data_IF_631882715546
#
_entry.id   IF_631882715546
#
_cell.length_a   1.000
_cell.length_b   1.000
_cell.length_c   1.000
_cell.angle_alpha   90.00
_cell.angle_beta   90.00
_cell.angle_gamma   90.00
#
_symmetry.space_group_name_H-M   'P 1'
#
loop_
_entity.id
_entity.type
_entity.pdbx_description
1 polymer ?
#
# COMPACT_ATOMS: atom_id res chain seq x y z
N UNK A 1 -10.04 33.47 17.32
CA UNK A 1 -8.91 33.11 17.12
C UNK A 1 -9.02 31.98 16.40
N UNK A 2 -7.27 31.78 15.71
CA UNK A 2 -7.35 30.68 14.52
C UNK A 2 -6.30 30.01 15.29
N UNK A 3 -6.62 28.25 15.68
CA UNK A 3 -6.22 27.59 15.97
C UNK A 3 -4.76 27.19 15.65
N UNK A 4 -4.33 27.01 14.16
CA UNK A 4 -3.49 27.28 13.46
C UNK A 4 -2.84 25.43 13.64
N UNK A 5 -3.56 24.95 13.71
CA UNK A 5 -3.19 23.16 14.24
C UNK A 5 -3.41 22.56 12.82
N UNK A 6 -2.71 21.21 13.12
CA UNK A 6 -2.71 19.96 11.57
C UNK A 6 -3.28 19.12 11.93
N UNK A 7 -3.93 18.39 11.00
CA UNK A 7 -4.83 17.04 11.31
C UNK A 7 -4.49 16.53 10.27
N UNK A 8 -4.06 15.10 10.44
CA UNK A 8 -3.40 14.34 9.65
C UNK A 8 -4.41 12.84 10.00
N UNK A 9 -3.62 11.90 9.67
CA UNK A 9 -4.08 9.96 9.52
C UNK A 9 -2.70 9.52 9.59
N UNK A 10 -2.93 8.76 10.46
CA UNK A 10 -1.68 7.38 10.71
C UNK A 10 -2.52 6.21 9.56
N UNK A 11 -1.35 5.24 9.01
CA UNK A 11 -1.83 4.27 8.01
C UNK A 11 -0.98 3.49 8.67
N UNK A 12 -0.94 2.21 8.56
CA UNK A 12 -0.28 1.11 8.55
C UNK A 12 0.42 0.81 7.12
N UNK A 13 1.64 0.58 7.09
CA UNK A 13 2.56 0.15 5.92
C UNK A 13 3.24 -0.86 6.20
N UNK A 14 3.15 -1.98 5.91
CA UNK A 14 4.07 -3.18 5.84
C UNK A 14 4.83 -3.27 4.28
N UNK A 15 6.25 -2.97 4.17
CA UNK A 15 7.10 -3.96 3.12
C UNK A 15 6.24 -4.67 2.32
N UNK A 16 6.05 -4.89 0.76
CA UNK A 16 5.85 -5.44 0.11
C UNK A 16 6.97 -5.82 -1.03
N UNK A 17 7.98 -6.94 -0.76
CA UNK A 17 8.96 -6.54 -1.63
C UNK A 17 8.50 -7.47 -2.63
N UNK A 18 8.90 -8.24 -4.20
CA UNK A 18 8.52 -9.11 -5.16
C UNK A 18 9.68 -10.22 -4.67
N UNK A 19 8.90 -11.56 -4.29
CA UNK A 19 9.32 -12.62 -4.05
C UNK A 19 10.64 -13.06 -5.43
N UNK A 20 10.31 -13.01 -6.65
CA UNK A 20 11.36 -12.77 -8.09
C UNK A 20 11.32 -11.56 -8.66
N UNK A 21 12.22 -11.80 -9.13
CA UNK A 21 12.39 -10.65 -10.50
C UNK A 21 11.45 -10.89 -11.72
N UNK A 22 10.28 -11.69 -11.72
CA UNK A 22 9.54 -12.13 -12.27
C UNK A 22 8.74 -11.25 -12.83
N UNK A 23 7.98 -10.70 -14.18
CA UNK A 23 6.55 -9.96 -14.23
C UNK A 23 5.70 -9.42 -13.22
N UNK A 24 5.68 -11.31 -12.92
CA UNK A 24 3.84 -11.46 -12.30
C UNK A 24 4.29 -10.76 -10.88
N UNK A 25 5.13 -11.62 -10.44
CA UNK A 25 5.65 -11.11 -8.44
C UNK A 25 6.15 -9.59 -8.32
N UNK A 26 6.38 -9.07 -9.03
CA UNK A 26 6.54 -7.62 -9.27
C UNK A 26 5.04 -6.79 -9.18
N UNK A 27 4.47 -7.39 -10.32
CA UNK A 27 2.94 -6.85 -10.22
C UNK A 27 2.14 -7.08 -8.87
N UNK A 28 2.59 -8.37 -8.32
CA UNK A 28 1.77 -8.66 -7.03
C UNK A 28 2.68 -7.92 -6.15
N UNK A 29 3.32 -7.90 -5.67
CA UNK A 29 3.99 -6.55 -4.62
C UNK A 29 3.09 -4.98 -4.77
N UNK A 30 2.82 -4.77 -6.16
CA UNK A 30 2.98 -3.25 -6.55
C UNK A 30 1.00 -3.87 -5.74
N UNK A 31 0.62 -4.77 -6.62
CA UNK A 31 -1.01 -4.99 -5.76
C UNK A 31 -0.77 -5.03 -4.60
N UNK A 32 -0.08 -5.66 -3.91
CA UNK A 32 -0.47 -5.71 -2.18
C UNK A 32 -0.16 -4.25 -1.58
N UNK A 33 0.91 -3.07 -2.10
CA UNK A 33 0.99 -1.62 -1.66
C UNK A 33 -0.09 -1.32 -2.16
N UNK A 34 -1.20 -0.98 -3.14
CA UNK A 34 -2.45 -0.68 -3.96
C UNK A 34 -3.31 -0.95 -2.46
N UNK A 35 -3.67 -1.95 -2.66
CA UNK A 35 -4.51 -2.99 -1.68
C UNK A 35 -3.84 -2.20 0.20
N UNK A 36 -3.20 -2.09 0.52
CA UNK A 36 -2.91 -1.73 1.98
C UNK A 36 -2.34 -0.82 2.22
N UNK A 37 -1.44 0.43 1.43
CA UNK A 37 -1.48 1.78 1.39
C UNK A 37 -2.29 2.69 0.84
N UNK A 38 -1.85 2.87 -0.76
CA UNK A 38 -3.37 3.09 -2.02
C UNK A 38 -4.56 3.50 -1.68
N UNK A 39 -5.05 1.84 -0.74
CA UNK A 39 -6.34 2.46 -1.01
C UNK A 39 -7.04 3.17 -0.10
N UNK A 40 -5.89 4.21 1.11
CA UNK A 40 -6.55 4.90 1.49
C UNK A 40 -5.45 6.51 1.34
N UNK A 41 -4.17 6.05 0.64
CA UNK A 41 -3.35 7.44 0.48
C UNK A 41 -3.81 7.57 -0.71
N UNK A 42 -4.23 6.51 -1.72
CA UNK A 42 -4.34 7.20 -3.24
C UNK A 42 -5.88 8.06 -3.28
N UNK A 43 -6.81 7.81 -2.95
CA UNK A 43 -8.08 9.11 -2.75
C UNK A 43 -7.37 10.00 -2.16
N UNK A 44 -7.00 10.45 -1.22
CA UNK A 44 -6.72 11.45 -0.23
C UNK A 44 -5.58 12.20 -1.04
N UNK A 45 -4.62 11.98 -2.04
CA UNK A 45 -3.57 12.15 -2.87
C UNK A 45 -4.14 12.84 -4.37
N UNK A 46 -4.71 12.08 -4.96
CA UNK A 46 -5.15 11.71 -6.11
C UNK A 46 -7.05 11.56 -6.72
N UNK A 47 -8.08 11.49 -5.55
CA UNK A 47 -9.39 11.78 -5.26
C UNK A 47 -9.72 10.47 -6.32
N UNK A 48 -9.28 9.37 -6.09
CA UNK A 48 -9.01 7.91 -7.17
C UNK A 48 -8.93 6.74 -5.96
N UNK A 49 -9.55 5.85 -6.30
CA UNK A 49 -8.80 4.68 -5.62
C UNK A 49 -7.78 4.07 -7.06
N UNK A 50 -6.76 3.47 -6.26
CA UNK A 50 -5.61 3.01 -6.94
C UNK A 50 -6.61 1.95 -8.04
N UNK A 51 -6.08 1.95 -9.52
CA UNK A 51 -6.30 0.93 -10.60
C UNK A 51 -6.44 -0.37 -10.51
N UNK A 52 -5.29 -0.89 -10.27
CA UNK A 52 -5.50 -2.43 -9.36
C UNK A 52 -6.80 -2.89 -8.65
N UNK A 53 -7.26 -1.87 -7.57
CA UNK A 53 -8.38 -2.42 -7.37
C UNK A 53 -9.42 -2.23 -7.61
N UNK A 54 -10.06 -1.21 -8.83
CA UNK A 54 -10.87 -0.95 -8.92
C UNK A 54 -11.21 -1.95 -10.34
N UNK A 55 -10.26 -2.30 -11.09
CA UNK A 55 -10.32 -3.44 -11.86
C UNK A 55 -10.25 -5.32 -11.16
N UNK A 56 -9.59 -5.14 -9.88
CA UNK A 56 -9.82 -6.59 -9.40
C UNK A 56 -11.70 -6.49 -8.27
N UNK A 57 -11.42 -5.50 -7.80
CA UNK A 57 -12.62 -5.65 -6.54
C UNK A 57 -14.42 -4.84 -7.55
N UNK A 58 -13.91 -4.60 -8.79
CA UNK A 58 -15.15 -3.92 -9.01
C UNK A 58 -16.55 -3.30 -8.81
N UNK A 59 -17.77 -3.56 -8.86
CA UNK A 59 -18.86 -2.93 -8.42
C UNK A 59 -18.84 -3.34 -6.98
N UNK A 60 -17.99 -3.93 -6.26
CA UNK A 60 -18.01 -4.06 -4.73
C UNK A 60 -17.10 -2.69 -4.23
N UNK A 61 -16.34 -2.31 -4.94
CA UNK A 61 -15.64 -0.65 -4.72
C UNK A 61 -16.31 0.41 -4.62
N UNK A 62 -16.52 1.27 -3.89
CA UNK A 62 -17.51 2.08 -4.03
C UNK A 62 -17.26 3.29 -4.82
N UNK A 63 -18.11 4.43 -5.35
CA UNK A 63 -17.24 5.33 -6.24
C UNK A 63 -17.63 6.45 -5.56
N UNK A 64 -16.62 7.15 -5.92
CA UNK A 64 -16.88 8.17 -4.89
C UNK A 64 -17.76 9.28 -5.93
N UNK A 65 -18.73 10.14 -5.69
CA UNK A 65 -19.14 11.43 -6.01
C UNK A 65 -18.01 12.62 -6.27
N UNK A 66 -18.24 13.40 -7.03
CA UNK A 66 -17.39 14.94 -7.29
C UNK A 66 -17.52 15.34 -5.80
N UNK A 67 -18.45 15.53 -4.83
CA UNK A 67 -18.41 16.37 -4.05
C UNK A 67 -17.63 15.20 -2.72
N UNK A 68 -17.55 14.38 -2.76
CA UNK A 68 -17.14 13.75 -2.36
C UNK A 68 -15.25 13.17 -1.89
N UNK A 69 -15.31 13.57 -3.78
CA UNK A 69 -13.45 13.84 -4.10
C UNK A 69 -12.73 15.05 -3.61
N UNK A 70 -13.90 15.94 -3.86
CA UNK A 70 -13.52 17.15 -3.54
C UNK A 70 -13.20 17.49 -1.70
N UNK A 71 -13.86 16.55 -1.33
CA UNK A 71 -13.78 16.38 0.55
C UNK A 71 -12.77 15.40 0.96
N UNK A 72 -12.56 14.84 0.41
CA UNK A 72 -11.50 13.80 0.64
C UNK A 72 -9.73 14.05 -0.11
N UNK A 73 -9.63 14.83 -1.11
CA UNK A 73 -8.23 15.07 -1.84
C UNK A 73 -7.66 16.12 -1.21
N UNK A 74 -6.48 15.89 -0.77
CA UNK A 74 -5.66 17.18 0.06
C UNK A 74 -6.50 17.26 1.31
N UNK A 75 -7.43 16.19 2.03
CA UNK A 75 -7.76 16.54 3.37
C UNK A 75 -6.52 16.72 4.77
N UNK A 76 -5.64 15.99 4.79
CA UNK A 76 -4.94 15.86 5.57
C UNK A 76 -3.36 16.31 5.36
N UNK A 77 -2.75 17.34 6.43
CA UNK A 77 -1.81 18.36 6.27
C UNK A 77 -0.22 17.21 6.64
N UNK A 78 -0.31 16.00 7.39
CA UNK A 78 0.69 15.20 7.05
C UNK A 78 0.12 13.53 7.27
N UNK A 79 0.81 12.90 6.80
CA UNK A 79 0.37 11.04 7.10
C UNK A 79 1.75 10.61 7.63
N UNK A 80 0.97 9.83 9.06
CA UNK A 80 1.83 8.92 9.74
C UNK A 80 2.11 7.62 9.05
N UNK A 81 3.43 7.09 9.12
CA UNK A 81 3.40 5.75 8.65
C UNK A 81 3.78 4.99 9.95
N UNK A 82 2.51 4.20 10.41
CA UNK A 82 3.33 2.70 10.92
C UNK A 82 3.78 1.71 10.33
N UNK A 83 5.00 1.75 10.21
CA UNK A 83 5.58 0.57 9.59
C UNK A 83 6.75 -0.24 10.86
N UNK A 84 6.73 -1.13 10.56
CA UNK A 84 7.26 -2.72 11.57
C UNK A 84 7.83 -3.60 10.82
N UNK A 85 7.21 -4.18 9.59
CA UNK A 85 7.79 -5.23 8.84
C UNK A 85 7.77 -5.57 7.30
N UNK A 86 8.55 -6.75 7.04
CA UNK A 86 8.29 -6.91 5.38
C UNK A 86 8.04 -8.17 5.11
N UNK A 87 7.62 -8.58 4.08
CA UNK A 87 7.40 -9.74 3.18
C UNK A 87 7.15 -9.81 1.63
N UNK A 88 7.62 -11.02 1.27
CA UNK A 88 8.04 -11.30 -0.04
C UNK A 88 6.41 -11.99 -0.63
N UNK A 89 6.53 -11.08 -1.92
CA UNK A 89 4.84 -11.53 -2.74
C UNK A 89 5.00 -12.20 -3.71
N UNK A 90 4.28 -13.37 -4.16
CA UNK A 90 4.32 -13.54 -5.08
C UNK A 90 2.40 -13.52 -5.81
N UNK A 91 2.68 -13.91 -7.39
CA UNK A 91 1.97 -13.99 -8.08
C UNK A 91 0.47 -15.14 -7.93
N UNK A 92 -0.24 -15.41 -7.08
CA UNK A 92 -0.46 -16.70 -7.06
C UNK A 92 -1.88 -16.93 -8.44
N UNK A 93 -1.82 -16.56 -9.80
CA UNK A 93 -2.05 -16.88 -11.06
C UNK A 93 -4.09 -17.13 -10.49
N UNK A 94 -4.25 -16.47 -9.58
CA UNK A 94 -5.79 -16.30 -9.44
C UNK A 94 -6.53 -15.96 -10.29
N UNK A 95 -7.57 -16.66 -11.16
CA UNK A 95 -8.42 -15.85 -12.29
C UNK A 95 -9.43 -15.00 -11.64
N UNK A 96 -10.08 -13.93 -11.86
CA UNK A 96 -10.80 -13.27 -11.82
C UNK A 96 -12.11 -13.40 -11.34
N UNK A 97 -13.02 -13.75 -10.06
CA UNK A 97 -14.04 -14.05 -9.85
C UNK A 97 -14.11 -15.43 -8.95
N UNK A 98 -13.00 -15.86 -8.64
CA UNK A 98 -13.21 -17.54 -7.83
C UNK A 98 -12.89 -17.41 -6.52
N UNK A 99 -12.76 -15.86 -5.76
CA UNK A 99 -12.71 -16.38 -3.90
C UNK A 99 -12.91 -14.58 -3.72
N UNK A 100 -13.91 -15.29 -2.55
CA UNK A 100 -14.82 -13.97 -1.65
C UNK A 100 -13.25 -14.16 -0.21
N UNK A 101 -12.87 -12.75 -0.15
CA UNK A 101 -12.17 -12.10 0.92
C UNK A 101 -11.40 -11.12 0.61
N UNK A 102 -11.26 -9.97 1.42
CA UNK A 102 -10.47 -8.86 0.93
C UNK A 102 -9.13 -9.13 1.06
N UNK A 103 -8.43 -9.77 1.58
CA UNK A 103 -6.66 -10.25 1.24
C UNK A 103 -6.65 -11.36 -0.02
N UNK A 104 -7.45 -12.04 -0.37
CA UNK A 104 -7.51 -12.76 -1.67
C UNK A 104 -7.99 -12.38 -2.79
N UNK A 105 -8.26 -10.93 -2.70
CA UNK A 105 -8.15 -9.90 -3.92
C UNK A 105 -7.12 -9.57 -4.18
N UNK A 106 -6.42 -9.37 -3.43
CA UNK A 106 -4.99 -9.14 -3.68
C UNK A 106 -4.27 -9.75 -5.24
N UNK A 107 -4.76 -10.96 -5.36
CA UNK A 107 -4.37 -11.99 -6.04
C UNK A 107 -2.85 -11.95 -5.91
N UNK A 108 -2.50 -12.23 -4.27
CA UNK A 108 -0.79 -11.97 -4.44
C UNK A 108 -1.20 -13.15 -2.69
N UNK A 109 0.17 -13.78 -2.66
CA UNK A 109 0.17 -14.64 -1.73
C UNK A 109 1.83 -14.35 -1.08
N UNK A 110 1.76 -14.50 0.09
CA UNK A 110 2.54 -13.98 1.29
C UNK A 110 3.76 -15.35 1.01
N UNK A 111 4.97 -14.80 1.05
CA UNK A 111 6.47 -15.55 1.03
C UNK A 111 7.23 -15.10 2.18
N UNK A 112 7.67 -15.81 2.93
CA UNK A 112 8.40 -15.98 4.30
C UNK A 112 9.83 -15.67 4.32
N UNK A 113 10.32 -16.15 3.07
CA UNK A 113 11.78 -16.83 2.64
C UNK A 113 11.82 -16.80 1.33
N UNK A 114 13.06 -16.51 1.03
CA UNK A 114 13.84 -16.66 -0.47
C UNK A 114 14.70 -17.45 -0.46
N UNK A 115 14.98 -18.40 -1.20
CA UNK A 115 15.62 -19.61 -1.20
C UNK A 115 16.28 -20.75 -0.69
N UNK A 116 15.41 -20.37 0.09
CA UNK A 116 15.24 -21.27 1.97
C UNK A 116 16.03 -20.55 2.78
N UNK A 117 16.00 -18.97 2.63
CA UNK A 117 16.90 -17.61 3.68
C UNK A 117 15.18 -17.32 4.02
N UNK A 118 14.63 -17.12 5.17
CA UNK A 118 14.17 -16.45 5.84
C UNK A 118 14.55 -14.68 5.88
N UNK A 119 13.08 -14.01 5.20
CA UNK A 119 12.89 -12.60 4.82
C UNK A 119 14.11 -11.63 6.49
N UNK A 120 14.10 -12.42 7.32
CA UNK A 120 14.97 -11.94 8.64
C UNK A 120 14.08 -12.63 9.69
N UNK A 121 14.83 -12.50 10.64
CA UNK A 121 14.47 -13.41 11.96
C UNK A 121 13.21 -12.58 12.49
N UNK A 122 12.63 -13.70 13.31
CA UNK A 122 11.57 -12.86 14.12
C UNK A 122 11.20 -12.52 15.23
N UNK A 123 10.27 -11.87 15.68
CA UNK A 123 10.27 -10.84 17.28
C UNK A 123 9.12 -12.16 18.10
N UNK A 124 8.73 -11.38 19.15
CA UNK A 124 8.19 -12.66 19.72
C UNK A 124 6.36 -12.35 18.99
N UNK A 125 5.82 -11.77 18.55
CA UNK A 125 4.35 -11.78 17.44
C UNK A 125 4.98 -12.35 16.14
N UNK A 126 4.58 -13.67 16.09
CA UNK A 126 4.36 -14.17 14.70
C UNK A 126 4.59 -13.55 13.02
N UNK A 127 3.89 -12.28 12.98
CA UNK A 127 3.93 -11.60 12.29
C UNK A 127 4.94 -10.92 11.92
N UNK A 128 5.59 -10.58 13.06
CA UNK A 128 6.69 -9.14 12.98
C UNK A 128 8.13 -10.28 12.64
N UNK A 129 8.65 -9.47 11.60
CA UNK A 129 10.05 -9.77 10.97
C UNK A 129 10.46 -9.01 11.03
N UNK A 130 12.01 -9.02 11.71
CA UNK A 130 13.00 -7.77 12.04
C UNK A 130 13.56 -7.66 10.68
N UNK A 131 13.12 -6.72 9.64
CA UNK A 131 13.48 -6.22 8.23
C UNK A 131 13.42 -4.92 8.07
N UNK A 132 15.15 -4.18 8.41
CA UNK A 132 15.26 -2.80 8.44
C UNK A 132 15.37 -2.37 7.67
N UNK A 133 15.72 -2.80 6.22
CA UNK A 133 15.36 -2.21 4.92
C UNK A 133 14.26 -1.86 4.41
N UNK A 134 13.66 -3.00 4.97
CA UNK A 134 11.80 -2.34 4.74
C UNK A 134 10.90 -0.94 4.93
N UNK A 135 11.80 -0.23 5.94
CA UNK A 135 11.67 1.31 6.51
C UNK A 135 12.09 1.51 5.67
N UNK A 136 12.96 1.93 4.72
CA UNK A 136 13.72 2.91 3.59
C UNK A 136 12.73 2.22 2.49
N UNK A 137 12.49 1.39 2.01
CA UNK A 137 11.92 0.62 1.02
C UNK A 137 10.75 1.97 1.30
N UNK A 138 9.67 1.35 2.43
CA UNK A 138 8.28 2.27 2.29
C UNK A 138 8.40 3.37 2.40
N UNK A 139 9.37 4.00 2.86
CA UNK A 139 9.69 5.70 2.91
C UNK A 139 9.38 6.55 1.37
N UNK A 140 10.72 5.69 0.85
CA UNK A 140 10.88 5.78 -0.51
C UNK A 140 9.99 5.72 -1.83
N UNK A 141 9.43 4.42 -1.49
CA UNK A 141 7.78 4.27 -2.29
C UNK A 141 6.75 5.61 -1.79
N UNK A 142 6.75 5.41 -0.59
CA UNK A 142 5.59 7.12 -0.30
C UNK A 142 5.50 8.15 -0.96
N UNK A 143 7.39 8.56 -0.81
CA UNK A 143 8.19 9.53 -1.04
C UNK A 143 7.91 9.77 -2.75
N UNK A 144 7.85 8.61 -3.66
CA UNK A 144 7.93 9.05 -4.78
C UNK A 144 6.74 9.27 -5.85
N UNK A 145 5.41 8.45 -4.85
CA UNK A 145 4.24 7.93 -5.28
C UNK A 145 3.11 8.79 -4.52
N UNK A 146 3.28 9.40 -3.67
CA UNK A 146 2.42 10.55 -3.03
C UNK A 146 2.77 11.64 -2.34
N UNK A 147 3.73 12.14 -2.45
CA UNK A 147 4.74 13.31 -2.03
C UNK A 147 4.84 14.02 -3.29
N UNK A 148 3.74 15.01 -3.25
CA UNK A 148 3.39 16.06 -4.83
C UNK A 148 5.03 16.99 -5.04
N UNK A 149 6.01 16.31 -5.87
CA UNK A 149 7.12 17.08 -6.01
C UNK A 149 6.57 18.78 -5.55
N UNK A 150 7.02 19.48 -5.05
CA UNK A 150 6.83 20.87 -4.55
C UNK A 150 7.65 21.56 -5.85
N UNK A 151 7.96 21.36 -6.84
CA UNK A 151 8.65 22.18 -7.96
C UNK A 151 7.73 23.83 -7.75
N UNK A 152 8.36 24.20 -6.76
CA UNK A 152 8.03 26.03 -6.39
C UNK A 152 8.81 26.37 -7.71
N UNK A 153 7.93 27.03 -8.59
CA UNK A 153 8.63 27.54 -9.32
C UNK A 153 8.80 28.78 -8.54
N UNK A 154 10.27 29.33 -7.90
CA UNK A 154 10.95 30.79 -8.13
C UNK A 154 10.51 31.46 -9.14
#
# INVERSE_FOLDING_TARGET
ATQKGRIGILLDFVWYEPLTAARADVRAAQRSRDFSLGWFLHPIVYGTYPRSMVRIVGDRLPKFTNEEVEMVKGSIDFVGINQYTTYYMYDQHIKKGTVMGYQMEWHAGFAFARDGIPIGPQAYSSWLYMVPWGLYNAMIYVKENYEKSHHHSL
#
